data_IF_890458646812
#
_entry.id   IF_890458646812
#
_cell.length_a   1.000
_cell.length_b   1.000
_cell.length_c   1.000
_cell.angle_alpha   90.00
_cell.angle_beta   90.00
_cell.angle_gamma   90.00
#
_symmetry.space_group_name_H-M   'P 1'
#
loop_
_entity.id
_entity.type
_entity.pdbx_description
1 polymer ?
#
# COMPACT_ATOMS: atom_id res chain seq x y z
N UNK A 1 17.90 -6.02 -26.07
CA UNK A 1 16.57 -6.57 -24.70
C UNK A 1 17.41 -6.97 -23.82
N UNK A 2 17.56 -6.28 -22.49
CA UNK A 2 18.06 -6.92 -21.49
C UNK A 2 17.66 -8.21 -20.99
N UNK A 3 18.73 -8.61 -20.30
CA UNK A 3 17.96 -10.13 -20.30
C UNK A 3 17.19 -10.04 -18.52
N UNK A 4 16.04 -10.22 -18.78
CA UNK A 4 15.24 -10.11 -17.79
C UNK A 4 15.84 -10.39 -16.13
N UNK A 5 16.24 -12.02 -16.47
CA UNK A 5 16.85 -12.47 -15.01
C UNK A 5 17.94 -12.25 -14.94
N UNK A 6 18.94 -11.77 -15.32
CA UNK A 6 20.66 -10.55 -14.94
C UNK A 6 19.46 -9.27 -14.59
N UNK A 7 19.05 -8.86 -14.58
CA UNK A 7 18.03 -7.28 -14.35
C UNK A 7 17.66 -8.08 -13.06
N UNK A 8 16.76 -8.83 -12.90
CA UNK A 8 16.45 -9.39 -11.18
C UNK A 8 17.56 -9.97 -10.39
N UNK A 9 18.66 -10.21 -10.38
CA UNK A 9 19.77 -11.01 -10.25
C UNK A 9 20.66 -9.51 -9.75
N UNK A 10 20.76 -8.78 -10.13
CA UNK A 10 21.50 -7.77 -10.12
C UNK A 10 20.83 -7.05 -8.75
N UNK A 11 19.24 -6.94 -8.44
CA UNK A 11 18.74 -6.14 -7.55
C UNK A 11 18.45 -6.98 -6.29
N UNK A 12 18.14 -8.33 -6.81
CA UNK A 12 18.91 -9.76 -5.80
C UNK A 12 20.31 -9.15 -4.78
N UNK A 13 20.91 -9.09 -5.61
CA UNK A 13 22.39 -8.73 -5.29
C UNK A 13 23.02 -7.02 -4.45
N UNK A 14 21.99 -6.33 -4.70
CA UNK A 14 21.62 -5.12 -3.49
C UNK A 14 21.09 -5.62 -1.97
N UNK A 15 22.02 -4.66 -0.94
CA UNK A 15 22.02 -4.62 0.53
C UNK A 15 20.91 -5.06 0.75
N UNK A 16 19.86 -4.18 0.03
CA UNK A 16 18.76 -4.79 1.02
C UNK A 16 16.89 -4.69 0.03
N UNK A 17 17.42 -5.63 -0.67
CA UNK A 17 16.27 -5.99 -1.72
C UNK A 17 14.51 -6.16 -1.26
N UNK A 18 14.26 -6.38 -0.01
CA UNK A 18 13.64 -6.56 1.19
C UNK A 18 12.93 -5.46 1.51
N UNK A 19 13.69 -4.09 1.69
CA UNK A 19 13.28 -2.72 1.51
C UNK A 19 13.42 -2.11 0.61
N UNK A 20 13.38 -2.24 -0.60
CA UNK A 20 14.20 -1.99 -1.59
C UNK A 20 12.74 -0.63 -2.51
N UNK A 21 12.36 0.43 -2.05
CA UNK A 21 11.22 0.94 -2.72
C UNK A 21 11.09 1.40 -4.48
N UNK A 22 10.32 0.65 -5.20
CA UNK A 22 10.28 0.81 -6.55
C UNK A 22 9.52 2.30 -6.94
N UNK A 23 9.53 2.98 -5.90
CA UNK A 23 9.47 4.53 -6.84
C UNK A 23 10.98 4.74 -7.39
N UNK A 24 11.86 4.15 -6.64
CA UNK A 24 12.96 4.57 -7.30
C UNK A 24 13.07 4.14 -8.95
N UNK A 25 12.88 3.74 -9.21
CA UNK A 25 12.61 2.77 -10.76
C UNK A 25 11.89 3.47 -11.55
N UNK A 26 10.65 4.44 -10.73
CA UNK A 26 9.92 5.57 -11.98
C UNK A 26 10.68 6.88 -11.58
N UNK A 27 11.42 7.21 -10.68
CA UNK A 27 11.83 8.84 -10.56
C UNK A 27 12.26 9.30 -11.93
N UNK A 28 12.15 10.14 -12.29
CA UNK A 28 13.34 10.94 -13.46
C UNK A 28 14.06 12.32 -12.87
N UNK A 29 14.99 12.29 -12.96
CA UNK A 29 16.06 13.83 -12.64
C UNK A 29 14.90 14.62 -13.57
N UNK A 30 15.23 16.16 -12.27
CA UNK A 30 14.60 17.27 -12.96
C UNK A 30 15.57 17.91 -14.28
N UNK A 31 14.82 18.02 -15.06
CA UNK A 31 15.01 18.88 -15.86
C UNK A 31 15.52 20.23 -16.18
N UNK A 32 15.11 21.02 -14.48
CA UNK A 32 14.99 22.24 -14.28
C UNK A 32 16.49 22.23 -12.83
N UNK A 33 17.47 22.60 -13.13
CA UNK A 33 18.56 22.72 -12.44
C UNK A 33 18.28 23.21 -11.09
N UNK A 34 17.85 22.39 -9.88
CA UNK A 34 17.85 22.96 -8.40
C UNK A 34 17.12 21.26 -8.50
N UNK A 35 17.55 20.83 -6.65
CA UNK A 35 17.75 19.85 -5.74
C UNK A 35 17.55 18.16 -6.80
N UNK A 36 18.37 17.40 -6.32
CA UNK A 36 18.76 15.73 -6.37
C UNK A 36 17.08 14.77 -6.66
N UNK A 37 17.16 14.27 -7.37
CA UNK A 37 16.43 13.10 -7.39
C UNK A 37 16.03 12.78 -6.27
N UNK A 38 14.91 11.90 -6.58
CA UNK A 38 14.03 11.14 -5.75
C UNK A 38 14.81 9.92 -4.68
N UNK A 39 15.82 9.62 -5.45
CA UNK A 39 16.93 8.36 -4.63
C UNK A 39 17.66 9.03 -3.68
N UNK A 40 17.79 10.56 -3.84
CA UNK A 40 18.74 11.18 -2.55
C UNK A 40 17.54 11.47 -1.35
N UNK A 41 16.73 11.10 -1.34
CA UNK A 41 15.73 10.86 -0.16
C UNK A 41 15.89 10.12 0.74
N UNK A 42 16.62 10.05 2.05
CA UNK A 42 16.56 9.52 3.30
C UNK A 42 15.30 8.74 3.78
N UNK A 43 14.77 9.56 4.56
CA UNK A 43 13.38 9.91 5.40
C UNK A 43 12.51 9.34 4.59
N UNK A 44 11.61 8.84 5.10
CA UNK A 44 10.71 7.59 4.67
C UNK A 44 9.35 8.76 5.38
N UNK A 45 9.31 9.46 5.53
CA UNK A 45 8.04 10.47 5.66
C UNK A 45 8.48 11.23 4.27
N UNK A 46 9.80 12.08 4.16
CA UNK A 46 9.71 12.51 3.41
C UNK A 46 9.56 12.20 2.00
N UNK A 47 10.05 10.62 1.58
CA UNK A 47 9.35 10.45 0.53
C UNK A 47 8.43 9.73 0.15
N UNK A 48 7.11 9.48 1.74
CA UNK A 48 5.99 9.77 1.76
C UNK A 48 5.24 10.54 1.15
N UNK A 49 5.90 11.55 1.54
CA UNK A 49 5.25 13.00 0.98
C UNK A 49 5.69 13.85 -0.04
N UNK A 50 6.89 13.64 -0.58
CA UNK A 50 7.19 13.62 -1.80
C UNK A 50 6.25 13.16 -3.23
N UNK A 51 5.95 11.94 -2.47
CA UNK A 51 5.23 10.83 -3.75
C UNK A 51 3.41 11.23 -3.88
N UNK A 52 3.33 11.92 -2.80
CA UNK A 52 2.01 12.35 -2.82
C UNK A 52 1.53 13.20 -2.94
N UNK A 53 2.70 14.12 -3.05
CA UNK A 53 2.56 16.10 -3.58
C UNK A 53 2.75 15.63 -5.05
N UNK A 54 3.13 14.99 -5.81
CA UNK A 54 3.40 14.53 -7.36
C UNK A 54 2.79 14.28 -7.72
N UNK A 55 1.49 13.99 -7.34
CA UNK A 55 0.57 13.31 -8.45
C UNK A 55 -0.06 14.53 -9.39
N UNK A 56 0.00 14.54 -10.59
CA UNK A 56 -0.30 15.23 -11.58
C UNK A 56 -1.83 16.29 -11.79
N UNK A 57 -2.72 15.63 -10.79
CA UNK A 57 -3.52 15.98 -10.63
C UNK A 57 -3.79 17.78 -10.23
N UNK A 58 -2.54 17.74 -9.71
CA UNK A 58 -2.65 18.82 -8.57
C UNK A 58 -1.74 20.24 -8.16
N UNK A 59 -0.99 20.46 -9.47
CA UNK A 59 -0.12 21.16 -9.43
C UNK A 59 -0.36 22.72 -9.20
N UNK A 60 -1.48 23.01 -8.45
CA UNK A 60 -2.37 24.20 -8.62
C UNK A 60 -1.67 24.90 -6.93
N UNK A 61 -1.36 24.63 -6.22
CA UNK A 61 -1.01 24.87 -4.98
C UNK A 61 0.49 25.26 -5.15
N UNK A 62 1.11 26.19 -6.25
CA UNK A 62 2.56 26.85 -6.15
C UNK A 62 2.49 27.92 -4.65
N UNK A 63 3.24 27.11 -3.82
CA UNK A 63 3.63 28.05 -2.60
C UNK A 63 5.13 28.40 -3.16
N UNK A 64 5.97 29.56 -3.30
CA UNK A 64 7.20 29.98 -3.86
C UNK A 64 7.83 30.09 -2.18
N UNK A 65 7.73 29.37 -1.30
CA UNK A 65 8.23 28.99 0.47
C UNK A 65 8.12 27.62 0.73
N UNK A 66 9.04 27.08 1.06
CA UNK A 66 8.65 25.97 2.01
C UNK A 66 10.38 24.29 1.56
N UNK A 67 9.93 23.66 2.47
CA UNK A 67 10.45 22.34 2.08
C UNK A 67 11.00 21.52 0.81
N UNK A 68 10.21 22.05 -0.10
CA UNK A 68 10.16 21.35 -1.82
C UNK A 68 9.77 22.35 -2.57
N UNK A 69 10.44 23.57 -2.26
CA UNK A 69 10.55 24.86 -2.76
C UNK A 69 10.79 25.03 -4.45
N UNK A 70 11.06 23.65 -4.98
CA UNK A 70 11.82 23.71 -6.30
C UNK A 70 11.73 21.72 -6.98
N UNK A 71 9.89 21.20 -6.26
CA UNK A 71 10.06 19.99 -6.35
C UNK A 71 10.09 19.92 -8.03
N UNK A 72 11.06 19.70 -8.60
CA UNK A 72 10.95 19.14 -10.36
C UNK A 72 10.92 17.39 -10.37
N UNK A 73 10.39 16.77 -9.61
CA UNK A 73 10.44 15.61 -9.44
C UNK A 73 10.05 14.96 -10.02
N UNK A 74 9.65 14.22 -11.27
CA UNK A 74 8.28 13.31 -11.96
C UNK A 74 8.58 12.04 -11.48
N UNK A 75 7.64 11.08 -10.60
CA UNK A 75 7.87 10.18 -9.97
C UNK A 75 6.66 10.05 -10.88
N UNK A 76 6.52 8.25 -11.04
CA UNK A 76 5.27 7.52 -11.71
C UNK A 76 4.51 6.72 -11.14
N UNK A 77 3.43 6.15 -11.08
CA UNK A 77 2.93 4.94 -10.21
C UNK A 77 3.83 3.56 -10.56
N UNK A 78 4.57 2.98 -9.81
CA UNK A 78 5.63 1.95 -10.11
C UNK A 78 4.79 0.68 -10.70
N UNK A 79 3.56 0.52 -10.68
CA UNK A 79 2.00 -0.65 -11.27
C UNK A 79 2.58 -0.70 -12.82
N UNK A 80 2.82 0.19 -13.03
CA UNK A 80 2.88 0.82 -14.83
C UNK A 80 4.53 1.08 -14.75
N UNK A 81 5.07 1.24 -14.39
CA UNK A 81 6.40 2.53 -14.63
C UNK A 81 7.24 1.45 -14.28
N UNK A 82 7.52 0.76 -13.28
CA UNK A 82 8.51 0.62 -12.72
C UNK A 82 9.13 -0.91 -14.19
N UNK A 83 10.50 -0.80 -14.60
CA UNK A 83 10.57 -1.75 -15.36
C UNK A 83 11.35 -3.10 -14.49
N UNK A 84 11.88 -2.94 -12.87
CA UNK A 84 12.27 -3.46 -12.26
C UNK A 84 10.46 -4.60 -12.11
N UNK A 85 9.92 -4.17 -11.62
CA UNK A 85 9.16 -4.42 -10.83
C UNK A 85 8.09 -5.63 -12.15
N UNK A 86 7.84 -4.97 -13.68
CA UNK A 86 8.01 -6.06 -14.50
C UNK A 86 8.79 -7.14 -14.44
N UNK A 87 9.96 -7.03 -14.54
CA UNK A 87 10.72 -8.25 -14.92
C UNK A 87 10.66 -8.93 -13.68
N UNK A 88 10.20 -8.64 -12.58
CA UNK A 88 9.88 -9.52 -11.62
C UNK A 88 8.81 -10.49 -12.06
N UNK A 89 8.11 -9.89 -12.19
CA UNK A 89 6.81 -10.49 -13.15
C UNK A 89 7.22 -11.75 -13.64
N UNK A 90 7.78 -10.82 -14.69
CA UNK A 90 8.25 -12.16 -15.98
C UNK A 90 8.86 -13.24 -15.28
N UNK A 91 9.42 -13.00 -14.23
CA UNK A 91 10.66 -14.70 -13.64
C UNK A 91 9.74 -15.26 -12.41
N UNK A 92 9.05 -14.23 -11.63
CA UNK A 92 8.58 -15.20 -10.55
C UNK A 92 6.99 -16.02 -11.04
N UNK A 93 6.01 -15.38 -12.15
CA UNK A 93 4.69 -15.94 -12.68
C UNK A 93 4.80 -16.52 -13.64
N UNK A 94 3.91 -17.85 -13.89
CA UNK A 94 3.81 -18.45 -15.30
C UNK A 94 3.49 -17.37 -16.21
N UNK A 95 4.01 -17.67 -17.21
CA UNK A 95 3.91 -16.93 -18.95
C UNK A 95 2.03 -17.25 -19.00
N UNK A 96 1.54 -18.38 -19.10
CA UNK A 96 0.20 -18.80 -19.01
C UNK A 96 -0.52 -17.90 -17.93
N UNK A 97 -0.30 -17.48 -17.32
CA UNK A 97 -1.36 -16.30 -16.68
C UNK A 97 -0.52 -14.75 -16.51
N UNK A 98 0.88 -14.42 -17.12
CA UNK A 98 0.95 -13.04 -16.59
C UNK A 98 1.00 -12.70 -18.38
N UNK A 99 0.82 -13.62 -19.62
CA UNK A 99 0.47 -13.27 -20.93
C UNK A 99 -0.89 -12.83 -21.40
N UNK A 100 -1.99 -13.60 -20.17
CA UNK A 100 -3.37 -13.14 -20.53
C UNK A 100 -3.67 -11.76 -20.54
N UNK A 101 -4.47 -11.61 -21.10
CA UNK A 101 -5.39 -10.51 -21.48
C UNK A 101 -5.41 -9.79 -20.70
N UNK A 102 -6.58 -10.14 -19.77
CA UNK A 102 -6.79 -9.65 -18.66
C UNK A 102 -5.83 -9.20 -17.39
N UNK A 103 -4.89 -9.94 -17.29
CA UNK A 103 -3.73 -9.33 -16.28
C UNK A 103 -2.70 -7.84 -16.96
N UNK A 104 -3.40 -7.95 -18.33
CA UNK A 104 -2.34 -6.81 -19.11
C UNK A 104 -3.04 -5.42 -19.40
N UNK A 105 -2.24 -4.41 -19.56
CA UNK A 105 -2.50 -3.36 -19.75
C UNK A 105 -1.91 -2.74 -21.46
N UNK A 106 -2.78 -2.80 -22.52
CA UNK A 106 -2.25 -2.68 -23.82
C UNK A 106 -2.13 -1.73 -24.18
N UNK A 107 -1.00 -0.67 -24.32
CA UNK A 107 -1.21 0.21 -24.88
C UNK A 107 -0.38 0.53 -26.07
N UNK A 108 -0.58 1.52 -26.97
CA UNK A 108 -0.19 1.58 -28.60
C UNK A 108 1.23 1.10 -28.76
N UNK A 109 2.36 1.32 -27.65
CA UNK A 109 3.60 0.69 -27.83
C UNK A 109 4.26 -0.35 -27.04
N UNK A 110 3.29 -0.57 -25.73
CA UNK A 110 3.85 -1.67 -24.55
C UNK A 110 2.81 -2.32 -23.84
N UNK A 111 3.08 -3.35 -23.51
CA UNK A 111 1.72 -4.09 -22.69
C UNK A 111 2.83 -4.44 -21.49
N UNK A 112 1.98 -4.26 -20.23
CA UNK A 112 2.59 -3.99 -19.28
C UNK A 112 1.24 -5.20 -18.49
N UNK A 113 2.02 -6.08 -17.32
CA UNK A 113 1.18 -6.56 -16.26
C UNK A 113 0.87 -5.48 -15.37
N UNK A 114 -0.58 -6.03 -14.69
CA UNK A 114 -1.06 -4.83 -14.02
C UNK A 114 -1.05 -5.28 -12.74
N UNK A 115 -0.57 -4.91 -11.85
CA UNK A 115 -0.54 -5.01 -10.28
C UNK A 115 -1.18 -3.97 -9.55
N UNK A 116 -1.10 -4.07 -8.32
CA UNK A 116 -1.68 -2.97 -7.39
C UNK A 116 -1.31 -3.76 -6.33
N UNK A 117 -1.16 -2.28 -5.04
CA UNK A 117 -1.20 -2.60 -3.10
C UNK A 117 -2.53 -2.50 -2.97
N UNK A 118 -2.14 -3.50 -1.51
CA UNK A 118 -3.32 -3.62 -1.16
C UNK A 118 -3.85 -2.98 0.22
N UNK A 119 -2.32 -2.14 0.87
CA UNK A 119 -2.51 -1.19 2.07
C UNK A 119 -3.07 0.23 1.47
N UNK A 120 -3.73 0.99 2.15
CA UNK A 120 -4.03 2.27 2.05
C UNK A 120 -3.05 3.29 2.77
N UNK A 121 -1.75 3.40 2.78
CA UNK A 121 -0.97 4.20 3.48
C UNK A 121 -1.87 5.49 3.87
N UNK A 122 -2.39 6.33 2.91
CA UNK A 122 -2.61 7.66 2.89
C UNK A 122 -4.00 7.64 3.88
N UNK A 123 -4.71 6.56 3.75
CA UNK A 123 -5.84 6.22 4.47
C UNK A 123 -5.66 6.25 6.28
N UNK A 124 -4.59 4.90 6.37
CA UNK A 124 -3.63 4.89 7.90
C UNK A 124 -3.43 5.85 8.25
N UNK A 125 -2.46 6.61 7.38
CA UNK A 125 -1.85 7.89 8.05
C UNK A 125 -2.80 8.67 8.40
N UNK A 126 -3.98 8.83 7.74
CA UNK A 126 -5.11 9.98 7.89
C UNK A 126 -5.41 9.74 9.40
N UNK A 127 -6.21 8.43 9.38
CA UNK A 127 -6.43 7.81 10.59
C UNK A 127 -6.03 8.28 11.87
N UNK A 128 -4.39 7.62 11.86
CA UNK A 128 -3.45 8.00 12.77
C UNK A 128 -3.21 9.53 13.22
N UNK A 129 -3.26 10.20 12.25
CA UNK A 129 -2.78 11.54 12.70
C UNK A 129 -4.34 12.53 13.16
N UNK A 130 -5.35 11.97 12.80
CA UNK A 130 -6.78 12.28 12.92
C UNK A 130 -6.65 12.17 14.89
N UNK A 131 -6.57 11.07 15.31
CA UNK A 131 -6.21 10.54 16.43
C UNK A 131 -5.26 11.10 17.89
N UNK A 132 -4.29 11.92 17.14
CA UNK A 132 -3.34 12.65 17.87
C UNK A 132 -3.38 13.96 17.40
N UNK A 133 -3.89 14.44 16.46
CA UNK A 133 -3.70 15.82 16.11
C UNK A 133 -5.58 15.88 15.66
N UNK A 134 -6.94 16.64 16.74
CA UNK A 134 -8.22 16.55 16.08
C UNK A 134 -8.01 18.11 16.95
N UNK A 135 -8.88 18.64 15.27
CA UNK A 135 -9.29 20.21 15.30
C UNK A 135 -10.31 20.72 16.41
N UNK A 136 -11.17 19.87 16.83
CA UNK A 136 -12.57 19.53 17.73
C UNK A 136 -12.82 19.75 18.80
N UNK A 137 -11.42 18.79 19.91
CA UNK A 137 -10.94 18.52 20.74
C UNK A 137 -9.88 19.11 21.63
N UNK A 138 -8.57 19.08 20.55
CA UNK A 138 -7.56 19.43 21.01
C UNK A 138 -7.35 18.73 21.62
N UNK A 139 -7.08 17.15 21.66
CA UNK A 139 -6.63 16.02 22.83
C UNK A 139 -5.31 16.41 22.36
N UNK A 140 -4.52 17.70 23.53
CA UNK A 140 -3.13 17.72 23.75
C UNK A 140 -2.90 16.30 24.49
N UNK A 141 -2.64 15.28 23.44
CA UNK A 141 -1.28 14.18 24.89
C UNK A 141 -0.16 14.74 24.75
N UNK A 142 -0.06 15.42 26.95
CA UNK A 142 0.70 15.55 27.27
C UNK A 142 2.31 15.75 26.32
N UNK A 143 2.28 17.28 26.22
CA UNK A 143 3.67 18.12 25.83
C UNK A 143 5.38 17.14 25.65
N UNK A 144 5.17 16.25 24.40
CA UNK A 144 6.25 16.29 24.22
C UNK A 144 6.39 17.61 23.61
N UNK A 145 7.92 17.90 23.47
CA UNK A 145 8.53 18.90 23.25
C UNK A 145 8.23 19.27 21.70
N UNK A 146 8.38 17.97 20.96
CA UNK A 146 8.01 18.39 19.64
C UNK A 146 6.34 18.77 19.12
N UNK A 147 5.44 18.03 19.86
CA UNK A 147 4.18 18.49 19.90
C UNK A 147 3.46 19.77 20.30
N UNK A 148 4.44 19.90 21.74
CA UNK A 148 4.21 21.56 21.44
C UNK A 148 4.59 22.72 20.61
N UNK A 149 5.36 22.31 19.79
CA UNK A 149 6.01 23.16 19.01
C UNK A 149 4.87 23.00 17.78
N UNK A 150 4.68 21.81 17.67
CA UNK A 150 4.48 21.21 15.86
C UNK A 150 2.48 21.62 15.46
N UNK A 151 1.91 21.50 16.76
CA UNK A 151 0.69 21.52 17.02
C UNK A 151 -0.29 22.89 16.77
N UNK A 152 0.65 23.75 16.76
CA UNK A 152 0.29 25.28 16.50
C UNK A 152 0.19 25.54 14.90
N UNK A 153 0.87 25.23 14.76
CA UNK A 153 1.33 25.19 13.34
C UNK A 153 0.59 24.66 12.03
N UNK A 154 0.37 23.46 12.78
CA UNK A 154 -0.79 22.46 12.33
C UNK A 154 -1.99 22.79 11.90
N UNK A 155 -2.35 23.52 13.31
CA UNK A 155 -3.58 23.85 13.80
C UNK A 155 -3.77 25.64 12.67
N UNK A 156 -2.76 26.00 12.39
CA UNK A 156 -2.60 27.47 11.22
C UNK A 156 -2.77 26.55 10.04
N UNK A 157 -2.05 25.68 9.13
CA UNK A 157 -2.17 25.06 8.07
C UNK A 157 -3.66 24.50 7.61
N UNK A 158 -4.47 24.04 9.03
CA UNK A 158 -5.63 23.83 8.51
C UNK A 158 -6.33 24.70 8.45
N UNK A 159 -6.30 25.40 9.54
CA UNK A 159 -7.21 27.08 9.32
C UNK A 159 -7.20 27.66 7.60
N UNK A 160 -5.94 27.79 6.96
CA UNK A 160 -5.53 28.12 5.89
C UNK A 160 -6.87 27.16 4.97
N UNK A 161 -6.59 25.99 4.93
CA UNK A 161 -6.97 25.00 4.17
C UNK A 161 -8.23 25.16 3.76
N UNK A 162 -9.31 25.58 5.28
CA UNK A 162 -10.26 25.45 5.26
C UNK A 162 -11.17 26.66 4.93
N UNK A 163 -10.26 27.91 4.93
CA UNK A 163 -10.70 29.15 4.24
C UNK A 163 -10.76 29.02 2.69
N UNK A 164 -9.80 28.45 2.16
CA UNK A 164 -9.69 28.01 0.74
C UNK A 164 -10.82 27.10 0.35
N UNK A 165 -11.05 26.06 1.16
CA UNK A 165 -11.46 25.06 0.97
C UNK A 165 -12.79 24.62 2.32
N UNK A 166 -13.46 24.96 2.21
CA UNK A 166 -14.38 24.93 3.67
C UNK A 166 -15.06 23.22 3.89
N UNK A 167 -14.83 22.64 2.76
CA UNK A 167 -15.26 21.21 2.27
C UNK A 167 -14.31 20.13 2.54
N UNK A 168 -12.83 20.62 2.58
CA UNK A 168 -12.13 19.59 2.64
C UNK A 168 -12.00 19.10 4.09
N UNK A 169 -11.82 17.47 3.47
CA UNK A 169 -11.45 16.47 4.85
C UNK A 169 -9.84 16.83 5.19
N UNK A 170 -9.94 16.49 6.33
CA UNK A 170 -9.02 16.92 7.13
C UNK A 170 -7.22 16.01 6.75
N UNK A 171 -6.33 16.03 6.61
CA UNK A 171 -5.31 15.32 5.89
C UNK A 171 -5.23 14.75 4.94
N UNK A 172 -6.00 15.46 3.78
CA UNK A 172 -5.72 15.39 2.12
C UNK A 172 -4.70 15.34 1.70
N UNK A 173 -4.10 15.01 0.85
CA UNK A 173 -2.85 15.32 -0.07
C UNK A 173 -2.90 16.75 -0.21
N UNK A 174 -3.75 17.84 -0.37
CA UNK A 174 -3.51 19.45 -0.19
C UNK A 174 -3.03 19.92 1.18
N UNK A 175 -3.40 19.38 2.12
CA UNK A 175 -3.27 19.45 4.05
C UNK A 175 -1.43 19.20 3.71
N UNK A 176 -1.30 17.40 3.52
CA UNK A 176 0.12 17.19 3.56
C UNK A 176 0.95 18.22 2.89
N UNK A 177 0.78 18.87 1.55
CA UNK A 177 1.34 19.66 0.30
C UNK A 177 1.58 20.91 1.52
N UNK A 178 0.73 21.26 2.05
CA UNK A 178 1.06 22.73 2.68
C UNK A 178 1.43 22.47 4.18
N UNK A 179 1.30 21.32 4.52
CA UNK A 179 1.87 21.01 6.08
C UNK A 179 3.34 21.19 5.58
N UNK A 180 3.62 20.39 4.93
CA UNK A 180 5.47 20.26 4.48
C UNK A 180 6.35 21.12 3.97
N UNK A 181 5.43 22.21 3.31
CA UNK A 181 5.95 23.48 3.38
C UNK A 181 6.14 24.23 3.98
N UNK A 182 5.57 24.83 5.01
CA UNK A 182 5.44 25.18 6.53
C UNK A 182 5.98 24.90 7.25
N UNK A 183 6.04 23.50 7.59
CA UNK A 183 6.97 22.94 8.96
C UNK A 183 7.76 22.94 8.32
N UNK A 184 8.79 23.05 7.15
CA UNK A 184 10.42 23.22 7.37
C UNK A 184 10.32 24.77 6.73
N UNK A 185 9.35 25.65 6.55
CA UNK A 185 10.02 26.97 6.35
C UNK A 185 10.10 27.40 7.75
N UNK A 186 9.40 26.90 8.95
CA UNK A 186 9.16 27.19 10.35
C UNK A 186 10.31 26.26 11.17
N UNK A 187 11.31 25.42 10.30
CA UNK A 187 12.55 24.40 11.43
C UNK A 187 11.98 23.54 12.07
N UNK A 188 10.37 23.04 11.94
CA UNK A 188 9.26 22.04 12.59
C UNK A 188 9.29 20.82 12.20
N UNK A 189 9.75 20.41 11.21
CA UNK A 189 9.87 19.02 10.17
C UNK A 189 10.15 17.78 11.03
N UNK A 190 11.05 18.31 11.42
CA UNK A 190 11.91 16.86 12.46
C UNK A 190 11.16 16.57 13.74
N UNK A 191 10.54 17.23 14.79
CA UNK A 191 9.68 17.66 15.37
C UNK A 191 8.26 17.17 15.16
N UNK A 192 7.66 17.60 14.12
CA UNK A 192 6.73 17.12 13.09
C UNK A 192 6.62 14.63 13.24
N UNK A 193 7.83 15.04 12.71
CA UNK A 193 8.15 13.23 12.30
C UNK A 193 8.71 12.73 13.86
N UNK A 194 9.32 13.21 14.81
CA UNK A 194 9.38 12.71 16.06
C UNK A 194 8.54 13.04 16.87
N UNK A 195 7.18 13.88 16.59
CA UNK A 195 5.95 13.65 17.39
C UNK A 195 4.82 12.12 16.62
N UNK A 196 5.11 12.21 15.60
CA UNK A 196 4.47 10.77 15.15
C UNK A 196 5.23 9.31 15.29
N UNK A 197 6.35 9.87 15.58
CA UNK A 197 7.19 8.01 15.82
C UNK A 197 6.86 8.23 17.20
N UNK A 198 6.73 9.24 18.55
CA UNK A 198 6.21 9.08 19.63
C UNK A 198 5.02 8.43 20.19
N UNK A 199 4.24 8.71 19.13
CA UNK A 199 2.45 8.12 19.17
C UNK A 199 2.71 6.60 18.62
N UNK A 200 3.29 6.58 17.69
CA UNK A 200 2.90 5.87 16.17
C UNK A 200 4.51 5.32 16.12
N UNK A 201 5.41 4.73 16.78
CA UNK A 201 6.94 4.10 16.46
C UNK A 201 6.70 3.30 14.82
N UNK A 202 5.42 2.64 14.97
CA UNK A 202 5.47 1.46 13.36
C UNK A 202 4.99 2.41 12.38
N UNK A 203 4.53 3.48 12.26
CA UNK A 203 3.88 4.65 11.60
C UNK A 203 5.20 4.52 10.16
N UNK A 204 6.44 4.84 10.38
CA UNK A 204 7.48 5.15 9.27
C UNK A 204 7.59 4.13 8.83
N UNK A 205 8.11 3.08 9.14
CA UNK A 205 8.68 1.48 8.71
C UNK A 205 7.38 1.03 7.77
N UNK A 206 6.06 1.59 8.47
CA UNK A 206 4.36 1.08 7.55
C UNK A 206 4.61 1.75 5.93
N UNK A 207 4.99 3.07 6.27
CA UNK A 207 5.40 3.65 4.95
C UNK A 207 6.16 3.66 4.28
N UNK A 208 7.59 3.03 4.83
CA UNK A 208 8.52 2.70 3.98
C UNK A 208 8.06 1.17 3.19
N UNK A 209 7.34 0.32 3.81
CA UNK A 209 6.84 -1.03 3.18
C UNK A 209 6.04 -0.68 2.52
N UNK A 210 5.53 0.55 2.37
CA UNK A 210 4.16 0.71 0.86
C UNK A 210 4.81 0.15 -0.54
N UNK A 211 5.74 0.38 -0.97
CA UNK A 211 6.18 -0.12 -2.10
C UNK A 211 7.20 -0.49 -2.60
N UNK A 212 7.09 -1.67 -1.43
CA UNK A 212 8.23 -2.65 -1.64
C UNK A 212 7.24 -3.54 -2.17
N UNK A 213 8.15 -4.81 -2.86
CA UNK A 213 7.58 -6.18 -3.28
C UNK A 213 6.57 -6.90 -2.70
N UNK A 214 6.66 -6.60 -1.29
CA UNK A 214 6.00 -7.48 -0.71
C UNK A 214 4.41 -7.12 -0.85
N UNK A 215 4.35 -5.93 -0.57
CA UNK A 215 2.77 -4.61 -1.15
C UNK A 215 2.60 -5.22 -2.74
N UNK A 216 2.77 -5.53 -3.57
CA UNK A 216 2.42 -5.15 -5.10
C UNK A 216 2.12 -7.14 -5.33
N UNK A 217 1.04 -6.86 -5.62
CA UNK A 217 0.52 -8.25 -6.55
C UNK A 217 0.21 -8.07 -7.99
N UNK A 218 0.62 -8.97 -8.59
CA UNK A 218 -0.27 -9.19 -10.04
C UNK A 218 -1.75 -9.02 -10.01
N UNK A 219 -2.60 -8.34 -10.61
CA UNK A 219 -4.37 -8.06 -10.48
C UNK A 219 -4.62 -7.87 -11.84
N UNK A 220 -6.23 -8.42 -12.14
CA UNK A 220 -6.27 -8.15 -13.31
C UNK A 220 -6.81 -6.60 -13.58
N UNK A 221 -6.86 -5.99 -15.19
CA UNK A 221 -6.99 -4.45 -15.06
C UNK A 221 -8.30 -4.04 -14.73
N UNK A 222 -7.91 -2.94 -13.71
CA UNK A 222 -9.46 -2.91 -13.03
C UNK A 222 -9.82 -3.14 -11.88
N UNK A 223 -8.96 -4.33 -11.21
CA UNK A 223 -9.07 -4.29 -10.24
C UNK A 223 -8.91 -3.50 -9.25
N UNK A 224 -9.40 -3.27 -7.75
CA UNK A 224 -9.24 -2.31 -7.12
C UNK A 224 -9.53 -0.44 -7.91
N UNK A 225 -9.89 -0.62 -8.88
CA UNK A 225 -9.99 0.78 -9.48
C UNK A 225 -11.03 1.80 -8.70
N UNK A 226 -11.50 1.67 -7.54
CA UNK A 226 -12.15 3.00 -6.57
C UNK A 226 -11.04 2.78 -5.10
N UNK A 227 -10.05 3.07 -5.81
CA UNK A 227 -9.03 3.34 -4.57
C UNK A 227 -8.67 4.22 -3.34
N UNK A 228 -9.83 5.32 -3.99
CA UNK A 228 -9.88 6.48 -3.13
C UNK A 228 -11.49 6.66 -2.56
N UNK A 229 -11.82 7.45 -1.74
CA UNK A 229 -13.00 8.01 -0.95
C UNK A 229 -13.99 7.01 0.08
N UNK A 230 -15.11 6.54 -0.34
CA UNK A 230 -15.23 5.85 0.88
C UNK A 230 -14.93 4.57 0.91
N UNK A 231 -14.33 4.02 -0.52
CA UNK A 231 -13.96 2.24 -0.04
C UNK A 231 -12.61 2.25 0.13
N UNK A 232 -11.90 3.20 0.26
CA UNK A 232 -9.95 3.04 0.35
C UNK A 232 -10.18 2.92 1.57
N UNK A 233 -11.13 2.97 3.18
CA UNK A 233 -10.82 1.80 4.19
C UNK A 233 -10.71 0.70 4.06
N UNK A 234 -11.10 -0.11 2.81
CA UNK A 234 -11.10 -1.55 2.94
C UNK A 234 -10.00 -2.16 2.06
N UNK A 235 -8.86 -1.28 1.39
CA UNK A 235 -7.48 -1.15 0.44
C UNK A 235 -7.04 -2.18 1.93
N UNK A 236 -7.21 -3.66 1.95
CA UNK A 236 -6.39 -4.09 2.75
C UNK A 236 -6.31 -5.59 2.18
N UNK A 237 -5.11 -6.56 2.20
CA UNK A 237 -4.78 -7.88 2.08
C UNK A 237 -5.41 -8.64 2.54
N UNK A 238 -6.04 -8.94 3.95
CA UNK A 238 -6.82 -9.54 4.53
C UNK A 238 -8.33 -9.31 4.00
N UNK A 239 -8.58 -8.27 3.84
CA UNK A 239 -10.35 -7.96 3.73
C UNK A 239 -10.44 -8.16 2.29
N UNK A 240 -9.20 -7.92 1.73
CA UNK A 240 -9.45 -8.37 0.14
C UNK A 240 -9.42 -9.90 0.04
N UNK A 241 -8.74 -10.26 0.44
CA UNK A 241 -8.21 -12.43 0.36
C UNK A 241 -9.77 -12.92 0.95
N UNK A 242 -10.62 -12.11 2.14
CA UNK A 242 -11.94 -12.80 2.62
C UNK A 242 -12.57 -12.51 1.17
N UNK A 243 -12.89 -11.70 0.50
CA UNK A 243 -13.60 -11.78 -0.50
C UNK A 243 -13.42 -12.40 -1.31
N UNK A 244 -12.34 -12.33 -1.81
CA UNK A 244 -11.82 -13.86 -2.66
C UNK A 244 -11.76 -15.47 -2.55
N UNK A 245 -11.74 -15.30 -1.43
CA UNK A 245 -11.74 -17.00 -0.42
C UNK A 245 -13.36 -16.83 -0.47
N UNK A 246 -14.33 -15.94 -0.39
CA UNK A 246 -15.83 -16.12 -0.36
C UNK A 246 -16.21 -16.76 -1.77
N UNK A 247 -15.32 -16.01 -2.93
CA UNK A 247 -15.80 -16.60 -4.14
C UNK A 247 -15.28 -18.20 -4.52
N UNK A 248 -14.54 -18.35 -3.94
CA UNK A 248 -13.93 -19.86 -4.25
C UNK A 248 -14.83 -20.53 -3.16
N UNK A 249 -15.13 -20.47 -1.98
CA UNK A 249 -16.01 -21.08 -1.37
C UNK A 249 -17.64 -21.47 -1.98
N UNK A 250 -18.23 -20.16 -2.43
CA UNK A 250 -18.97 -20.68 -3.24
C UNK A 250 -19.63 -21.50 -4.41
N UNK A 251 -20.73 -22.58 -4.25
CA UNK A 251 -20.62 -23.72 -4.85
C UNK A 251 -21.67 -23.85 -6.12
N UNK A 252 -21.42 -23.26 -7.54
CA UNK A 252 -22.09 -24.37 -8.21
C UNK A 252 -23.41 -23.63 -8.46
N UNK A 253 -24.35 -23.78 -7.70
CA UNK A 253 -25.65 -22.68 -7.84
C UNK A 253 -25.47 -21.27 -7.15
N UNK A 254 -24.22 -20.78 -6.49
CA UNK A 254 -24.30 -19.54 -6.24
C UNK A 254 -23.41 -18.56 -7.42
N UNK A 255 -23.85 -18.44 -8.15
CA UNK A 255 -23.09 -18.09 -9.46
C UNK A 255 -23.25 -16.37 -9.20
N UNK A 256 -24.78 -15.83 -8.80
CA UNK A 256 -25.13 -14.55 -8.79
C UNK A 256 -24.42 -13.82 -7.73
N UNK A 257 -24.26 -14.85 -6.40
CA UNK A 257 -23.70 -14.37 -5.15
C UNK A 257 -21.83 -13.70 -5.43
N UNK A 258 -21.41 -14.85 -6.21
CA UNK A 258 -19.94 -15.33 -7.31
C UNK A 258 -19.63 -13.58 -7.50
N UNK A 259 -20.86 -13.36 -8.53
CA UNK A 259 -20.53 -11.87 -9.24
C UNK A 259 -21.04 -10.38 -8.53
N UNK A 260 -22.25 -11.15 -7.62
CA UNK A 260 -21.80 -9.70 -6.63
C UNK A 260 -20.71 -9.21 -5.88
N UNK A 261 -20.32 -10.35 -5.16
CA UNK A 261 -18.82 -10.26 -4.55
C UNK A 261 -18.15 -9.56 -5.66
N UNK A 262 -17.91 -9.80 -7.06
CA UNK A 262 -16.54 -9.56 -7.96
C UNK A 262 -17.28 -7.86 -8.17
N UNK A 263 -18.54 -8.01 -8.24
CA UNK A 263 -18.93 -6.30 -8.98
C UNK A 263 -18.99 -5.69 -7.81
N UNK A 264 -19.27 -5.65 -6.47
CA UNK A 264 -20.10 -4.99 -5.86
C UNK A 264 -18.84 -4.56 -4.57
N UNK A 265 -17.67 -6.23 -4.11
CA UNK A 265 -17.01 -6.11 -2.87
C UNK A 265 -15.27 -5.65 -3.47
N UNK A 266 -15.56 -6.47 -4.75
CA UNK A 266 -13.69 -6.35 -5.34
C UNK A 266 -13.47 -5.48 -6.58
N UNK A 267 -14.32 -5.14 -7.11
CA UNK A 267 -14.21 -3.96 -8.03
C UNK A 267 -14.81 -2.77 -7.92
N UNK A 268 -16.06 -2.83 -6.68
CA UNK A 268 -17.03 -1.36 -6.61
C UNK A 268 -17.62 -1.05 -7.56
N UNK A 269 -18.09 -1.52 -8.73
CA UNK A 269 -18.53 -1.22 -10.05
C UNK A 269 -17.52 -0.43 -10.67
N UNK A 270 -16.26 -0.09 -10.49
CA UNK A 270 -14.97 0.67 -11.16
C UNK A 270 -14.51 -0.37 -12.20
N UNK A 271 -14.36 -1.76 -12.20
CA UNK A 271 -13.63 -2.85 -13.00
C UNK A 271 -14.17 -3.10 -13.96
N UNK A 272 -13.83 -4.15 -14.73
CA UNK A 272 -14.45 -5.28 -15.39
C UNK A 272 -14.71 -6.73 -14.66
N UNK A 273 -15.88 -7.16 -14.77
CA UNK A 273 -15.97 -8.02 -13.85
C UNK A 273 -16.05 -9.65 -14.14
N UNK A 274 -15.76 -9.34 -15.94
CA UNK A 274 -15.21 -10.65 -16.77
C UNK A 274 -13.78 -10.83 -16.37
N UNK A 275 -13.02 -9.92 -16.52
CA UNK A 275 -11.60 -9.97 -15.99
C UNK A 275 -10.92 -10.38 -14.73
N UNK A 276 -11.94 -10.01 -13.48
CA UNK A 276 -11.87 -10.64 -12.11
C UNK A 276 -12.50 -12.15 -12.23
N UNK A 277 -13.24 -12.91 -12.70
CA UNK A 277 -13.97 -13.93 -12.58
C UNK A 277 -12.81 -15.03 -13.66
N UNK A 278 -12.39 -14.29 -15.11
CA UNK A 278 -11.23 -14.61 -15.39
C UNK A 278 -10.16 -15.63 -14.61
N UNK A 279 -9.72 -14.61 -14.46
CA UNK A 279 -8.53 -14.29 -13.60
C UNK A 279 -8.53 -15.31 -12.18
N UNK A 280 -9.73 -15.40 -11.78
CA UNK A 280 -9.74 -16.53 -10.28
C UNK A 280 -9.56 -17.54 -11.09
N UNK A 281 -10.65 -17.85 -11.73
CA UNK A 281 -11.08 -19.05 -12.67
C UNK A 281 -9.79 -19.55 -13.11
N UNK A 282 -9.07 -18.60 -13.74
CA UNK A 282 -7.21 -19.48 -14.38
C UNK A 282 -6.86 -20.37 -13.07
N UNK A 283 -6.64 -19.87 -11.78
CA UNK A 283 -5.88 -20.48 -10.26
C UNK A 283 -7.03 -22.11 -10.43
N UNK A 284 -8.36 -22.12 -10.51
CA UNK A 284 -8.89 -23.57 -10.79
C UNK A 284 -8.92 -24.64 -11.53
N UNK A 285 -8.15 -24.48 -12.68
CA UNK A 285 -8.14 -25.00 -14.04
C UNK A 285 -6.70 -25.81 -13.56
N UNK A 286 -6.98 -27.04 -13.92
CA UNK A 286 -5.86 -28.19 -13.57
C UNK A 286 -4.76 -27.95 -14.19
N UNK A 287 -4.84 -27.34 -15.47
CA UNK A 287 -3.35 -27.19 -16.23
C UNK A 287 -2.84 -26.24 -15.82
N UNK A 288 -3.08 -25.36 -14.63
CA UNK A 288 -2.58 -23.95 -14.12
C UNK A 288 -2.05 -24.35 -12.86
N UNK A 289 -2.07 -25.80 -12.42
CA UNK A 289 -2.14 -25.94 -10.70
C UNK A 289 -0.54 -26.21 -10.61
N UNK A 290 0.14 -25.54 -9.40
CA UNK A 290 1.96 -26.17 -9.07
C UNK A 290 1.65 -27.07 -8.60
N UNK A 291 0.54 -27.89 -7.34
CA UNK A 291 0.34 -29.19 -7.22
C UNK A 291 -1.23 -29.12 -7.81
N UNK A 292 -1.40 -30.61 -8.24
CA UNK A 292 -2.84 -31.28 -8.81
C UNK A 292 -3.53 -31.53 -7.26
N UNK A 293 -2.86 -31.88 -6.37
CA UNK A 293 -4.08 -32.23 -5.40
C UNK A 293 -4.60 -30.59 -4.76
N UNK A 294 -3.98 -29.78 -5.16
CA UNK A 294 -4.56 -28.24 -4.15
C UNK A 294 -5.86 -27.86 -4.58
N UNK A 295 -7.36 -27.18 -4.37
CA UNK A 295 -8.26 -26.63 -5.33
C UNK A 295 -7.57 -25.56 -5.57
N UNK A 296 -8.16 -24.89 -6.37
CA UNK A 296 -8.50 -22.97 -7.11
C UNK A 296 -7.35 -22.32 -5.81
N UNK A 297 -8.15 -22.05 -4.81
CA UNK A 297 -7.59 -21.12 -3.60
C UNK A 297 -6.49 -21.40 -2.91
N UNK A 298 -6.66 -22.35 -2.56
CA UNK A 298 -4.51 -23.03 -2.47
C UNK A 298 -3.72 -22.55 -3.58
N UNK A 299 -3.75 -22.87 -4.59
CA UNK A 299 -3.04 -22.90 -5.82
C UNK A 299 -3.12 -20.96 -5.89
N UNK A 300 -3.88 -20.44 -6.01
CA UNK A 300 -3.88 -19.15 -5.80
C UNK A 300 -3.51 -18.60 -4.73
N UNK A 301 -3.52 -18.50 -3.61
CA UNK A 301 -2.30 -18.35 -2.56
C UNK A 301 -0.97 -18.52 -2.69
N UNK A 302 -0.74 -19.90 -3.34
CA UNK A 302 1.07 -20.71 -3.58
C UNK A 302 1.05 -19.41 -4.60
N UNK A 303 0.61 -18.91 -5.77
CA UNK A 303 1.11 -19.41 -6.81
C UNK A 303 1.72 -17.40 -6.73
N UNK A 304 0.51 -16.81 -6.04
CA UNK A 304 0.60 -15.42 -5.41
C UNK A 304 1.60 -14.89 -4.15
N UNK A 305 1.97 -16.25 -3.98
CA UNK A 305 3.01 -15.95 -2.78
C UNK A 305 2.23 -15.05 -1.24
N UNK A 306 1.03 -15.75 -0.82
CA UNK A 306 0.29 -14.98 0.09
C UNK A 306 -0.04 -15.90 1.15
N UNK A 307 0.82 -16.28 1.53
CA UNK A 307 1.05 -17.63 2.87
C UNK A 307 1.01 -17.03 3.82
N UNK A 308 1.60 -15.39 3.90
CA UNK A 308 1.91 -14.67 5.54
C UNK A 308 0.36 -13.81 5.54
N UNK A 309 -1.01 -13.93 4.59
CA UNK A 309 -1.77 -13.40 4.81
C UNK A 309 -3.23 -14.44 5.19
N UNK A 310 -2.75 -15.71 5.28
CA UNK A 310 -3.76 -16.95 5.70
C UNK A 310 -3.18 -17.59 6.94
N UNK A 311 -3.91 -18.66 7.65
CA UNK A 311 -3.12 -19.82 8.51
C UNK A 311 -2.63 -20.94 7.74
N UNK A 312 -1.76 -20.53 8.17
CA UNK A 312 -0.37 -21.67 7.73
C UNK A 312 -0.58 -22.97 8.28
N UNK A 313 -0.93 -22.85 9.69
CA UNK A 313 -1.32 -23.83 11.03
C UNK A 313 -2.48 -24.02 11.52
N UNK A 314 -2.32 -24.75 11.80
CA UNK A 314 -3.91 -25.26 12.56
C UNK A 314 -3.67 -24.48 13.93
N UNK A 315 -4.45 -23.41 13.99
CA UNK A 315 -4.85 -22.53 14.69
C UNK A 315 -6.31 -22.71 15.47
N UNK A 316 -6.94 -22.67 16.72
CA UNK A 316 -8.62 -23.37 17.03
C UNK A 316 -9.06 -22.45 16.50
N UNK A 317 -10.44 -23.01 16.21
CA UNK A 317 -11.61 -22.24 15.82
C UNK A 317 -11.03 -21.76 13.68
N UNK A 318 -10.33 -21.55 13.45
CA UNK A 318 -9.60 -21.31 11.66
C UNK A 318 -8.83 -22.85 11.07
N UNK A 319 -9.72 -22.66 9.99
CA UNK A 319 -9.03 -23.80 8.92
C UNK A 319 -7.87 -23.43 8.14
N UNK A 320 -6.84 -24.37 7.97
CA UNK A 320 -5.83 -24.26 7.14
C UNK A 320 -6.69 -23.39 5.71
N UNK A 321 -5.23 -22.23 5.66
CA UNK A 321 -5.25 -21.50 4.65
C UNK A 321 -7.04 -20.30 4.56
N UNK A 322 -7.46 -20.28 6.09
CA UNK A 322 -8.61 -19.63 5.80
C UNK A 322 -7.57 -18.16 6.10
N UNK A 323 -8.44 -17.09 4.82
CA UNK A 323 -7.66 -15.48 5.20
C UNK A 323 -7.53 -15.50 6.82
N UNK A 324 -6.45 -15.04 7.15
CA UNK A 324 -6.57 -14.06 8.44
C UNK A 324 -6.34 -12.75 8.37
N UNK A 325 -7.05 -12.30 9.40
CA UNK A 325 -7.47 -10.87 9.88
C UNK A 325 -6.52 -10.23 10.50
N UNK A 326 -5.84 -8.89 9.94
CA UNK A 326 -4.81 -8.54 10.63
C UNK A 326 -4.92 -8.24 11.65
N UNK A 327 -6.10 -8.11 12.61
CA UNK A 327 -6.60 -8.15 13.97
C UNK A 327 -8.04 -8.49 14.14
N UNK A 328 -8.03 -8.66 15.45
CA UNK A 328 -9.52 -9.54 16.30
C UNK A 328 -10.47 -8.75 15.43
N UNK A 329 -11.65 -8.93 14.90
CA UNK A 329 -12.80 -8.34 14.38
C UNK A 329 -12.79 -7.48 13.40
N UNK A 330 -11.43 -7.65 12.48
CA UNK A 330 -11.23 -6.99 11.39
C UNK A 330 -11.74 -7.75 9.84
N UNK A 331 -13.23 -6.96 9.62
CA UNK A 331 -14.08 -7.71 8.64
C UNK A 331 -14.17 -6.41 7.43
N UNK A 332 -14.95 -7.07 6.53
CA UNK A 332 -15.56 -6.33 5.50
C UNK A 332 -16.31 -5.05 5.81
N UNK A 333 -17.02 -5.27 7.06
CA UNK A 333 -17.75 -4.11 7.92
C UNK A 333 -17.13 -3.82 9.13
N UNK A 334 -15.99 -4.29 9.36
CA UNK A 334 -15.52 -3.29 10.21
C UNK A 334 -14.13 -2.84 9.70
N UNK A 335 -13.63 -2.02 8.58
CA UNK A 335 -12.50 -2.20 7.97
C UNK A 335 -11.31 -1.15 8.43
N UNK A 336 -12.08 -0.10 9.67
CA UNK A 336 -11.34 0.31 10.05
C UNK A 336 -10.00 0.37 11.21
N UNK A 337 -8.64 0.71 10.77
CA UNK A 337 -7.49 0.73 11.49
C UNK A 337 -7.52 1.26 12.71
N UNK A 338 -8.26 2.17 13.00
CA UNK A 338 -8.31 2.85 14.33
C UNK A 338 -9.48 1.94 15.83
N UNK A 339 -9.25 1.87 16.20
CA UNK A 339 -9.95 1.20 17.73
C UNK A 339 -11.24 1.79 18.24
N UNK A 340 -12.79 1.30 17.95
CA UNK A 340 -13.85 2.10 18.05
C UNK A 340 -13.84 1.71 19.61
N UNK A 341 -12.81 1.81 20.46
CA UNK A 341 -12.22 2.03 21.88
C UNK A 341 -12.05 3.20 22.30
N UNK A 342 -12.05 4.31 21.32
CA UNK A 342 -12.38 5.73 20.88
C UNK A 342 -13.67 6.25 21.01
N UNK A 343 -15.10 5.58 20.81
CA UNK A 343 -16.19 6.32 20.99
C UNK A 343 -16.66 6.17 22.50
N UNK A 344 -16.02 7.24 23.45
CA UNK A 344 -16.16 7.13 25.49
C UNK A 344 -15.49 7.42 25.79
N UNK A 345 -15.65 7.48 27.56
CA UNK A 345 -14.70 7.66 28.16
C UNK A 345 -13.27 6.51 28.59
N UNK A 346 -13.46 5.49 27.24
CA UNK A 346 -12.20 5.14 27.31
C UNK A 346 -10.80 5.32 27.31
N UNK A 347 -9.88 4.70 27.65
CA UNK A 347 -8.54 5.45 27.90
C UNK A 347 -7.68 5.18 26.00
N UNK A 348 -7.45 6.51 25.60
CA UNK A 348 -7.48 6.74 24.83
C UNK A 348 -5.54 6.35 24.43
N UNK A 349 -5.28 6.21 25.31
CA UNK A 349 -3.68 5.61 25.51
C UNK A 349 -4.15 4.12 24.57
N UNK A 350 -4.94 3.50 24.79
CA UNK A 350 -4.70 2.02 24.28
C UNK A 350 -5.17 1.69 22.86
N UNK A 351 -6.12 3.14 22.59
CA UNK A 351 -6.81 3.18 21.39
C UNK A 351 -5.07 3.54 20.51
N UNK A 352 -4.28 4.53 20.74
CA UNK A 352 -3.26 4.93 20.11
C UNK A 352 -2.53 3.62 19.85
N UNK A 353 -2.05 2.94 21.14
CA UNK A 353 -1.38 1.66 20.96
C UNK A 353 -1.81 0.37 20.53
N UNK A 354 -3.01 0.51 20.15
CA UNK A 354 -3.54 -0.52 19.55
C UNK A 354 -4.01 -0.53 18.05
N UNK A 355 -3.60 1.12 17.76
CA UNK A 355 -3.59 1.80 16.34
C UNK A 355 -2.23 1.13 15.89
N UNK A 356 -1.36 1.34 16.83
CA UNK A 356 0.28 1.30 16.36
C UNK A 356 0.52 -0.14 15.66
N UNK A 357 0.36 -0.51 16.77
CA UNK A 357 0.15 -2.43 16.63
C UNK A 357 -0.63 -3.15 15.90
N UNK A 358 -1.65 -2.30 15.44
CA UNK A 358 -1.81 -2.71 14.08
C UNK A 358 -0.95 -2.46 12.97
N UNK A 359 -0.42 -1.02 12.68
CA UNK A 359 0.31 -0.78 11.72
C UNK A 359 1.67 -1.69 12.23
N UNK A 360 2.28 -2.26 12.80
CA UNK A 360 3.24 -3.10 13.11
C UNK A 360 2.77 -4.19 12.36
N UNK A 361 1.66 -5.25 12.68
CA UNK A 361 1.55 -6.10 12.14
C UNK A 361 1.43 -6.12 10.74
N UNK A 362 0.38 -5.07 10.02
CA UNK A 362 0.69 -4.85 8.44
C UNK A 362 1.73 -5.11 8.12
N UNK A 363 2.73 -4.18 8.62
CA UNK A 363 4.11 -4.03 8.23
C UNK A 363 5.17 -5.18 8.01
N UNK A 364 4.71 -5.90 8.99
CA UNK A 364 5.15 -7.21 9.45
C UNK A 364 5.18 -8.24 8.19
N UNK A 365 3.61 -8.36 7.92
CA UNK A 365 3.03 -9.32 6.70
C UNK A 365 3.58 -8.76 5.29
N UNK A 366 3.38 -8.25 5.66
CA UNK A 366 4.66 -7.32 3.85
C UNK A 366 5.83 -7.33 3.84
N UNK A 367 6.42 -7.70 4.58
CA UNK A 367 7.72 -8.24 5.17
C UNK A 367 8.03 -9.31 4.76
N UNK A 368 7.62 -10.36 5.62
CA UNK A 368 7.49 -11.51 5.21
C UNK A 368 7.35 -11.92 3.63
N UNK A 369 6.13 -11.60 2.98
CA UNK A 369 5.99 -11.75 1.74
C UNK A 369 7.17 -11.56 1.32
N UNK A 370 7.27 -10.46 1.35
CA UNK A 370 8.67 -9.58 0.73
C UNK A 370 9.78 -10.77 0.74
N UNK A 371 10.21 -11.20 1.91
CA UNK A 371 11.13 -12.41 1.72
C UNK A 371 11.04 -13.47 1.14
N UNK A 372 9.51 -14.11 0.72
CA UNK A 372 9.20 -15.02 0.53
C UNK A 372 9.34 -14.97 -0.93
N UNK A 373 8.82 -13.96 -1.87
CA UNK A 373 9.01 -13.59 -3.00
C UNK A 373 10.59 -13.48 -3.53
N UNK A 374 11.68 -12.59 -2.77
CA UNK A 374 13.12 -12.91 -3.00
C UNK A 374 13.65 -14.12 -3.14
N UNK A 375 13.01 -15.57 -1.78
CA UNK A 375 13.54 -16.45 -1.81
C UNK A 375 12.97 -17.37 -2.99
N UNK A 376 12.09 -17.31 -3.42
CA UNK A 376 11.38 -17.95 -4.72
C UNK A 376 11.96 -17.16 -5.98
N UNK A 377 12.10 -15.64 -6.03
CA UNK A 377 13.23 -15.54 -7.28
C UNK A 377 14.79 -15.75 -7.39
N UNK A 378 15.88 -16.15 -5.74
CA UNK A 378 17.21 -16.40 -5.92
C UNK A 378 16.77 -17.85 -6.26
N UNK A 379 16.01 -18.68 -5.95
CA UNK A 379 15.88 -20.20 -6.55
C UNK A 379 15.53 -20.10 -8.21
N UNK A 380 14.92 -19.49 -8.94
CA UNK A 380 14.61 -19.19 -10.00
C UNK A 380 16.19 -18.88 -11.11
N UNK A 381 16.64 -17.89 -10.62
CA UNK A 381 17.85 -17.12 -11.09
C UNK A 381 18.83 -18.09 -10.87
N UNK A 382 19.23 -18.66 -9.91
CA UNK A 382 20.09 -19.66 -9.43
C UNK A 382 21.42 -18.60 -8.45
N UNK A 383 20.64 -17.56 -7.99
CA UNK A 383 21.50 -16.81 -6.64
C UNK A 383 21.95 -17.02 -5.67
N UNK A 384 22.88 -17.03 -5.35
CA UNK A 384 23.04 -17.38 -3.83
C UNK A 384 23.69 -16.42 -3.50
N UNK A 385 22.65 -16.58 -2.21
CA UNK A 385 23.45 -14.93 -1.42
C UNK A 385 24.56 -15.04 -0.73
N UNK A 386 25.01 -13.82 -0.73
CA UNK A 386 26.82 -14.14 0.09
C UNK A 386 26.74 -14.04 1.38
N UNK A 387 27.54 -14.84 2.66
CA UNK A 387 27.17 -14.85 3.72
C UNK A 387 27.70 -14.15 4.44
#
# INVERSE_FOLDING_TARGET
MQNTAEFVKKWLESHAPETYDMINDTCRPSQKGGFTDYRGLTDEYDKFFVYKTVSPEWNLIGGKKGMFEQTGFQVSDPDLHSGLLQAIYEELYPKSLTEQRFMRRISKKNSTIISDTMTSPMTSFTHGLTQIIDSKTAFDRGSSRAGERVIPEIRNIYKQCADKHPKQKWWTVNFCTLAVAQLSACELKKDFYTYIDENYPHMRDFLAMSHTIGNYCPVPAGFNAARCGPFAKRDYWDLTLQKIYQWYTFKGKDALERDDVVQNELLHQKGLPLYCVRWLEWFEKEENKTDRTQDGWHNFVDTLYLQDYVYTEKESGHELYEPRPFWEDHTWDKPEITSSMAEGDGDKTASLQETDRRLGEITQRIRMRSRRIIKALEDRTGYIPSP
#
